data_IF_852738293005
#
_entry.id   IF_852738293005
#
_cell.length_a   1.000
_cell.length_b   1.000
_cell.length_c   1.000
_cell.angle_alpha   90.00
_cell.angle_beta   90.00
_cell.angle_gamma   90.00
#
_symmetry.space_group_name_H-M   'P 1'
#
loop_
_entity.id
_entity.type
_entity.pdbx_description
1 polymer ?
#
# COMPACT_ATOMS: atom_id res chain seq x y z
N UNK A 1 -35.24 9.87 -17.05
CA UNK A 1 -33.84 8.91 -16.05
C UNK A 1 -33.02 10.03 -16.70
N UNK A 2 -32.83 10.67 -15.03
CA UNK A 2 -32.08 11.89 -14.98
C UNK A 2 -30.65 11.83 -15.21
N UNK A 3 -29.79 11.55 -16.00
CA UNK A 3 -28.64 11.82 -15.92
C UNK A 3 -27.75 13.09 -14.64
N UNK A 4 -28.04 13.04 -13.73
CA UNK A 4 -27.43 13.77 -13.36
C UNK A 4 -25.48 14.23 -13.06
N UNK A 5 -25.72 15.23 -13.83
CA UNK A 5 -23.94 15.82 -14.04
C UNK A 5 -23.60 15.61 -12.74
N UNK A 6 -22.50 15.17 -12.56
CA UNK A 6 -21.43 15.37 -11.61
C UNK A 6 -21.38 16.44 -11.09
N UNK A 7 -21.48 16.87 -9.57
CA UNK A 7 -20.59 18.07 -9.13
C UNK A 7 -19.79 18.01 -9.38
N UNK A 8 -19.25 20.01 -9.77
CA UNK A 8 -17.57 20.16 -10.32
C UNK A 8 -16.56 19.48 -9.45
N UNK A 9 -16.65 19.25 -8.10
CA UNK A 9 -15.89 18.62 -7.22
C UNK A 9 -15.78 17.22 -7.65
N UNK A 10 -16.81 16.45 -8.06
CA UNK A 10 -16.34 15.01 -8.21
C UNK A 10 -15.43 14.58 -9.25
N UNK A 11 -16.09 15.33 -10.62
CA UNK A 11 -15.41 15.58 -11.81
C UNK A 11 -13.87 15.63 -11.58
N UNK A 12 -13.33 16.85 -10.70
CA UNK A 12 -11.81 17.26 -10.28
C UNK A 12 -11.51 16.05 -9.55
N UNK A 13 -11.65 15.55 -8.61
CA UNK A 13 -10.91 14.31 -7.57
C UNK A 13 -11.43 13.22 -8.72
N UNK A 14 -12.43 12.87 -9.44
CA UNK A 14 -11.65 11.66 -10.55
C UNK A 14 -10.97 11.82 -12.08
N UNK A 15 -10.70 13.29 -11.88
CA UNK A 15 -9.87 13.61 -12.92
C UNK A 15 -8.48 13.59 -11.92
N UNK A 16 -8.13 13.75 -10.92
CA UNK A 16 -6.73 13.56 -9.85
C UNK A 16 -6.68 12.21 -9.63
N UNK A 17 -7.47 11.41 -9.26
CA UNK A 17 -7.43 9.70 -9.59
C UNK A 17 -7.03 9.39 -10.58
N UNK A 18 -7.48 9.63 -12.35
CA UNK A 18 -6.91 9.31 -13.44
C UNK A 18 -5.54 9.50 -13.27
N UNK A 19 -5.25 10.78 -12.98
CA UNK A 19 -3.72 11.40 -13.62
C UNK A 19 -2.76 10.80 -12.57
N UNK A 20 -3.03 10.27 -11.03
CA UNK A 20 -2.51 9.26 -10.25
C UNK A 20 -2.23 7.19 -10.78
N UNK A 21 -3.35 7.25 -11.45
CA UNK A 21 -3.66 6.00 -11.82
C UNK A 21 -2.05 5.46 -11.87
N UNK A 22 -0.93 5.45 -13.11
CA UNK A 22 0.21 5.48 -13.57
C UNK A 22 0.98 5.08 -12.45
N UNK A 23 1.03 5.96 -11.36
CA UNK A 23 2.06 6.00 -10.78
C UNK A 23 1.45 5.19 -9.65
N UNK A 24 0.21 4.97 -8.57
CA UNK A 24 -0.43 3.85 -8.02
C UNK A 24 -0.22 2.39 -8.66
N UNK A 25 -0.35 2.16 -10.15
CA UNK A 25 -0.42 0.79 -10.45
C UNK A 25 1.46 0.67 -10.10
N UNK A 26 2.19 1.25 -10.60
CA UNK A 26 3.24 1.40 -10.04
C UNK A 26 3.98 1.18 -9.10
N UNK A 27 3.21 1.71 -7.89
CA UNK A 27 3.48 1.16 -6.28
C UNK A 27 3.07 0.04 -5.88
N UNK A 28 1.65 -0.30 -6.21
CA UNK A 28 0.71 -1.38 -6.20
C UNK A 28 1.75 -2.68 -6.90
N UNK A 29 2.38 -2.31 -7.80
CA UNK A 29 3.45 -3.82 -8.73
C UNK A 29 4.19 -3.80 -7.57
N UNK A 30 5.27 -2.65 -6.99
CA UNK A 30 6.60 -2.82 -6.25
C UNK A 30 5.92 -3.61 -4.80
N UNK A 31 4.99 -3.43 -4.29
CA UNK A 31 4.44 -3.99 -3.20
C UNK A 31 4.12 -5.14 -3.29
N UNK A 32 3.37 -5.58 -4.35
CA UNK A 32 3.04 -6.96 -4.72
C UNK A 32 4.59 -7.93 -4.94
N UNK A 33 5.68 -7.33 -5.82
CA UNK A 33 6.77 -7.95 -5.70
C UNK A 33 7.30 -8.01 -4.67
N UNK A 34 7.06 -7.37 -3.50
CA UNK A 34 7.65 -7.53 -1.92
C UNK A 34 7.13 -8.53 -1.53
N UNK A 35 8.15 -9.65 -1.50
CA UNK A 35 7.86 -10.58 -0.04
C UNK A 35 7.84 -10.43 0.66
N UNK A 36 6.53 -9.75 1.30
CA UNK A 36 6.13 -9.18 3.08
C UNK A 36 4.68 -10.81 3.97
N UNK A 37 5.48 -11.46 3.39
CA UNK A 37 4.56 -12.81 3.92
C UNK A 37 5.09 -12.44 6.07
N UNK A 38 3.52 -12.61 6.54
CA UNK A 38 3.75 -12.36 7.73
C UNK A 38 4.74 -13.48 8.60
N UNK A 39 6.04 -12.81 9.14
CA UNK A 39 6.71 -13.86 9.46
C UNK A 39 6.05 -15.29 11.37
N UNK A 40 4.96 -14.39 11.26
CA UNK A 40 4.31 -15.05 12.32
C UNK A 40 3.17 -16.04 11.96
N UNK A 41 2.97 -16.47 10.62
CA UNK A 41 2.24 -17.54 10.20
C UNK A 41 2.77 -18.52 9.97
N UNK A 42 1.82 -20.01 10.50
CA UNK A 42 2.37 -21.37 10.82
C UNK A 42 2.99 -21.79 9.55
N UNK A 43 4.41 -22.28 10.17
CA UNK A 43 4.84 -22.79 9.17
C UNK A 43 5.82 -22.13 7.99
N UNK A 44 5.91 -20.96 8.44
CA UNK A 44 6.94 -19.85 8.00
C UNK A 44 8.08 -19.51 8.79
N UNK A 45 9.18 -19.35 8.16
CA UNK A 45 10.57 -19.30 8.83
C UNK A 45 10.55 -17.72 8.84
N UNK A 46 10.70 -17.30 9.79
CA UNK A 46 10.97 -15.73 9.91
C UNK A 46 12.20 -15.28 9.02
N UNK A 47 13.60 -16.34 9.39
CA UNK A 47 14.42 -15.26 8.32
C UNK A 47 14.42 -15.46 6.84
N UNK A 48 13.43 -16.37 6.47
CA UNK A 48 13.48 -16.05 5.10
C UNK A 48 12.38 -14.93 4.33
N UNK A 49 11.39 -14.16 5.61
CA UNK A 49 10.32 -13.22 5.21
C UNK A 49 10.51 -12.12 5.85
N UNK A 50 11.34 -11.71 7.09
CA UNK A 50 11.33 -10.73 8.06
C UNK A 50 11.76 -9.31 7.05
N UNK A 51 11.04 -8.42 7.44
CA UNK A 51 11.79 -7.20 6.60
C UNK A 51 10.70 -6.49 5.59
N UNK A 52 10.26 -7.41 4.98
CA UNK A 52 9.76 -7.11 3.67
C UNK A 52 8.26 -6.05 4.30
N UNK A 53 7.63 -6.29 5.44
CA UNK A 53 7.03 -5.41 5.66
C UNK A 53 7.27 -4.03 6.11
N UNK A 54 8.69 -4.03 6.42
CA UNK A 54 9.37 -2.83 6.55
C UNK A 54 8.99 -2.13 5.50
N UNK A 55 9.75 -2.56 4.44
CA UNK A 55 10.32 -2.37 3.17
C UNK A 55 8.93 -1.93 2.27
N UNK A 56 7.68 -2.60 2.07
CA UNK A 56 6.80 -1.81 1.41
C UNK A 56 6.13 -0.74 2.80
N UNK A 57 6.52 -0.17 3.55
CA UNK A 57 5.87 0.87 4.52
C UNK A 57 7.23 1.46 4.41
N UNK A 58 7.77 1.57 4.06
CA UNK A 58 9.11 2.61 3.52
C UNK A 58 8.55 3.11 2.13
N UNK A 59 8.37 1.73 1.08
CA UNK A 59 7.27 2.34 -0.25
C UNK A 59 6.34 2.90 -0.42
N UNK A 60 5.50 3.05 0.88
CA UNK A 60 4.77 4.31 1.29
C UNK A 60 4.68 5.32 1.36
N UNK A 61 5.73 5.26 2.51
CA UNK A 61 6.80 6.65 2.81
C UNK A 61 6.70 7.41 1.87
N UNK A 62 7.58 6.77 1.01
CA UNK A 62 8.47 7.98 0.20
C UNK A 62 7.34 8.17 -0.93
N UNK A 63 6.55 7.59 -1.29
CA UNK A 63 5.60 8.00 -2.02
C UNK A 63 4.81 9.19 -1.73
N UNK A 64 4.34 8.73 -0.49
CA UNK A 64 3.80 10.06 -0.32
C UNK A 64 4.18 11.26 0.81
N UNK A 65 5.70 11.10 0.82
CA UNK A 65 6.25 12.38 1.00
C UNK A 65 6.62 13.11 -0.23
N UNK A 66 6.23 12.52 -1.31
CA UNK A 66 5.67 13.04 -2.81
C UNK A 66 4.91 14.27 -2.64
N UNK A 67 3.67 13.93 -1.77
CA UNK A 67 2.42 14.54 -1.66
C UNK A 67 2.45 14.95 -0.36
N UNK A 68 3.82 15.93 0.00
CA UNK A 68 3.75 16.57 1.57
C UNK A 68 3.10 15.80 2.56
N UNK A 69 3.55 14.42 2.88
CA UNK A 69 3.00 13.68 4.05
C UNK A 69 4.36 13.62 4.49
N UNK A 70 4.17 13.69 6.41
CA UNK A 70 5.42 13.16 6.81
C UNK A 70 5.51 11.93 7.37
N UNK A 71 6.21 10.99 7.40
CA UNK A 71 5.96 9.73 7.98
C UNK A 71 7.11 9.67 9.44
N UNK A 72 6.59 8.72 10.06
CA UNK A 72 7.53 8.39 11.70
C UNK A 72 7.62 6.73 11.25
N UNK A 73 8.73 5.85 12.05
CA UNK A 73 8.87 4.83 11.94
C UNK A 73 8.48 4.17 13.56
N UNK A 74 7.59 3.55 13.37
CA UNK A 74 7.24 2.93 15.31
C UNK A 74 7.91 1.11 15.07
N UNK A 75 8.34 0.85 15.99
CA UNK A 75 8.91 -0.95 15.84
C UNK A 75 8.96 -1.26 17.67
N UNK A 76 8.53 -1.69 17.59
CA UNK A 76 8.51 -3.02 18.93
C UNK A 76 9.43 -3.95 18.52
N UNK A 77 9.48 -4.03 17.10
CA UNK A 77 10.86 -5.51 16.51
C UNK A 77 11.30 -4.37 15.60
N UNK A 78 12.62 -4.11 15.72
CA UNK A 78 13.14 -3.03 15.04
C UNK A 78 13.47 -3.98 13.51
N UNK A 79 12.99 -5.09 13.19
CA UNK A 79 13.36 -5.37 11.45
C UNK A 79 11.53 -5.65 11.21
N UNK A 80 10.91 -5.11 11.72
CA UNK A 80 9.25 -5.58 11.83
C UNK A 80 8.66 -4.04 12.09
N UNK A 81 8.78 -2.95 11.63
CA UNK A 81 8.34 -1.53 12.22
C UNK A 81 7.18 -1.44 11.28
N UNK A 82 6.24 -0.68 12.15
CA UNK A 82 5.22 0.41 11.53
C UNK A 82 5.61 1.77 10.91
N UNK A 83 4.29 1.84 10.36
CA UNK A 83 4.51 3.29 9.89
C UNK A 83 3.31 4.51 9.94
N UNK A 84 3.82 4.98 10.31
CA UNK A 84 2.28 6.15 10.66
C UNK A 84 2.77 7.31 9.74
N UNK A 85 2.14 7.71 8.90
CA UNK A 85 2.09 9.16 7.71
C UNK A 85 1.04 9.92 7.85
N UNK A 86 1.31 10.95 7.74
CA UNK A 86 0.47 12.20 8.63
C UNK A 86 0.88 13.06 7.64
N UNK A 87 -0.46 13.78 6.95
CA UNK A 87 -0.64 15.24 6.54
C UNK A 87 -1.22 16.17 7.70
N UNK A 88 -0.79 17.54 8.20
CA UNK A 88 -1.59 17.96 8.82
C UNK A 88 -2.38 18.69 8.09
N UNK A 89 -3.41 19.02 8.14
CA UNK A 89 -4.62 19.48 8.14
C UNK A 89 -4.52 20.87 7.88
N UNK A 90 -5.05 21.97 7.34
CA UNK A 90 -5.38 23.51 7.22
C UNK A 90 -6.72 24.33 7.53
N UNK A 91 -7.12 22.97 8.10
CA UNK A 91 -8.76 23.26 8.07
C UNK A 91 -9.51 23.12 9.09
N UNK A 92 -10.70 23.50 9.56
CA UNK A 92 -11.15 23.24 10.86
C UNK A 92 -11.98 22.04 11.11
N UNK A 93 -12.17 21.08 10.19
CA UNK A 93 -12.51 20.01 9.73
C UNK A 93 -12.63 18.90 10.44
N UNK A 94 -12.61 17.46 10.74
CA UNK A 94 -12.21 16.48 11.29
C UNK A 94 -11.03 15.54 11.03
N UNK A 95 -10.33 15.10 11.92
CA UNK A 95 -9.01 14.60 11.53
C UNK A 95 -9.87 13.00 10.86
N UNK A 96 -9.10 12.52 10.13
CA UNK A 96 -9.14 11.38 9.46
C UNK A 96 -8.44 10.10 9.77
N UNK A 97 -7.87 9.36 10.57
CA UNK A 97 -7.21 8.31 10.45
C UNK A 97 -7.27 6.57 9.62
N UNK A 98 -6.79 6.28 8.59
CA UNK A 98 -6.70 4.96 7.92
C UNK A 98 -5.90 4.17 8.45
N UNK A 99 -5.83 3.24 8.62
CA UNK A 99 -4.82 2.05 9.04
C UNK A 99 -5.48 1.13 8.09
N UNK A 100 -4.73 0.31 7.88
CA UNK A 100 -4.44 -0.79 7.31
C UNK A 100 -3.14 -2.13 7.59
N UNK A 101 -3.03 -2.95 6.52
CA UNK A 101 -1.29 -3.69 6.82
C UNK A 101 -0.84 -4.11 5.64
N UNK A 102 0.22 -4.30 5.54
CA UNK A 102 1.12 -4.80 4.09
C UNK A 102 1.44 -5.97 4.24
N UNK A 103 1.25 -6.56 5.08
CA UNK A 103 1.90 -8.08 5.36
C UNK A 103 0.49 -9.17 4.64
N UNK A 104 0.67 -10.12 4.24
CA UNK A 104 0.51 -11.11 3.13
C UNK A 104 0.72 -12.27 4.26
N UNK A 105 -0.22 -13.87 3.86
CA UNK A 105 0.03 -14.74 4.18
C UNK A 105 1.05 -15.49 2.67
N UNK A 106 1.23 -15.99 2.86
CA UNK A 106 1.93 -17.43 1.80
C UNK A 106 1.17 -17.76 0.80
N UNK A 107 1.52 -17.97 -0.61
CA UNK A 107 0.54 -18.33 -1.67
C UNK A 107 0.64 -19.62 -1.59
N UNK A 108 -0.61 -20.07 -2.13
CA UNK A 108 -0.47 -21.94 -1.64
C UNK A 108 -0.71 -21.68 -3.38
N UNK A 109 -0.65 -23.53 -3.42
CA UNK A 109 -0.38 -24.05 -4.92
C UNK A 109 0.07 -22.96 -6.09
N UNK A 110 1.51 -22.67 -6.07
CA UNK A 110 1.86 -21.52 -7.03
C UNK A 110 2.37 -22.04 -8.13
N UNK A 111 1.86 -23.34 -8.47
CA UNK A 111 1.55 -24.20 -9.66
C UNK A 111 0.49 -23.99 -10.42
N UNK A 112 -0.46 -23.68 -9.86
CA UNK A 112 -1.97 -23.34 -10.14
C UNK A 112 -2.89 -21.86 -10.53
N UNK A 113 -1.33 -21.22 -10.35
CA UNK A 113 -1.52 -19.50 -10.40
C UNK A 113 -1.69 -19.85 -11.76
N UNK A 114 -2.83 -18.96 -12.87
CA UNK A 114 -2.79 -18.45 -13.95
C UNK A 114 -1.76 -17.59 -14.60
N UNK A 115 -1.47 -16.59 -13.33
CA UNK A 115 -0.38 -15.69 -13.51
C UNK A 115 1.08 -16.54 -13.25
N UNK A 116 1.34 -17.42 -13.10
CA UNK A 116 2.52 -18.38 -12.90
C UNK A 116 3.28 -17.81 -11.63
N UNK A 117 3.43 -16.81 -11.64
CA UNK A 117 3.95 -16.03 -10.39
C UNK A 117 2.82 -15.05 -9.66
N UNK A 118 2.49 -15.92 -8.08
CA UNK A 118 1.73 -15.21 -7.54
C UNK A 118 2.43 -13.44 -7.00
N UNK A 119 3.58 -13.11 -6.78
CA UNK A 119 4.13 -11.72 -6.61
C UNK A 119 4.61 -11.18 -7.59
N UNK A 120 4.43 -11.22 -9.07
CA UNK A 120 4.82 -10.76 -10.07
C UNK A 120 3.76 -9.35 -10.33
N UNK A 121 2.55 -9.19 -9.81
CA UNK A 121 2.16 -7.53 -10.18
C UNK A 121 2.23 -7.42 -11.58
N UNK A 122 2.03 -8.09 -12.24
CA UNK A 122 1.79 -8.08 -13.32
C UNK A 122 0.12 -7.81 -14.00
N UNK A 123 0.04 -6.90 -14.97
CA UNK A 123 -1.45 -6.44 -15.27
C UNK A 123 -1.40 -7.09 -17.19
N UNK A 124 -2.50 -7.56 -16.77
CA UNK A 124 -2.92 -8.52 -18.20
C UNK A 124 -3.79 -8.05 -18.99
#
# INVERSE_FOLDING_TARGET
MDDKVAAPHMIAVDEKIRALLPDAISLLRRLVNTNSINPLFPGIRREDVIGGESACGAMLSDFLAGHNFVSETVAVDPERSNRIIRKKGTGGGRSIFINGHVDTVAPFRVSEWLGGNPWSGEVR
#
